data_IF_021162590119
#
_entry.id   IF_021162590119
#
_cell.length_a   1.000
_cell.length_b   1.000
_cell.length_c   1.000
_cell.angle_alpha   90.00
_cell.angle_beta   90.00
_cell.angle_gamma   90.00
#
_symmetry.space_group_name_H-M   'P 1'
#
loop_
_entity.id
_entity.type
_entity.pdbx_description
1 polymer ?
#
# COMPACT_ATOMS: atom_id res chain seq x y z
N UNK A 1 7.54 3.08 14.95
CA UNK A 1 7.42 2.22 13.96
C UNK A 1 5.39 1.86 13.61
N UNK A 2 5.31 1.75 12.48
CA UNK A 2 3.82 1.63 12.18
C UNK A 2 3.37 0.62 11.97
N UNK A 3 2.55 -0.32 13.24
CA UNK A 3 1.88 -1.47 13.19
C UNK A 3 1.30 -1.80 11.48
N UNK A 4 1.48 -2.63 11.12
CA UNK A 4 0.97 -3.26 9.79
C UNK A 4 -0.27 -4.28 10.15
N UNK A 5 -1.54 -4.29 9.66
CA UNK A 5 -2.60 -5.16 9.41
C UNK A 5 -2.58 -5.18 7.93
N UNK A 6 -3.51 -6.54 7.92
CA UNK A 6 -4.18 -6.72 6.31
C UNK A 6 -5.03 -7.55 6.31
N UNK A 7 -5.86 -6.97 5.35
CA UNK A 7 -7.33 -7.48 4.68
C UNK A 7 -7.67 -8.81 3.70
N UNK A 8 -8.49 -9.76 4.06
CA UNK A 8 -8.24 -10.98 3.27
C UNK A 8 -7.94 -10.57 1.70
N UNK A 9 -7.95 -9.54 1.24
CA UNK A 9 -8.26 -9.28 -0.03
C UNK A 9 -6.57 -8.76 -0.62
N UNK A 10 -6.23 -8.03 0.22
CA UNK A 10 -4.77 -7.88 0.51
C UNK A 10 -3.60 -8.82 -0.02
N UNK A 11 -3.93 -9.94 1.45
CA UNK A 11 -2.99 -11.32 1.24
C UNK A 11 -3.19 -11.96 -0.20
N UNK A 12 -4.67 -12.24 -0.72
CA UNK A 12 -4.84 -12.82 -1.79
C UNK A 12 -4.05 -11.94 -3.10
N UNK A 13 -4.39 -11.01 -3.31
CA UNK A 13 -4.06 -10.02 -4.67
C UNK A 13 -2.17 -9.97 -4.27
N UNK A 14 -1.78 -10.18 -2.87
CA UNK A 14 -0.43 -9.93 -2.65
C UNK A 14 0.22 -11.28 -3.31
N UNK A 15 -0.34 -12.46 -3.01
CA UNK A 15 0.48 -13.35 -3.24
C UNK A 15 0.41 -13.83 -5.06
N UNK A 16 -0.66 -13.30 -5.83
CA UNK A 16 -1.04 -13.11 -7.09
C UNK A 16 0.44 -12.17 -7.81
N UNK A 17 0.88 -11.01 -7.47
CA UNK A 17 1.87 -10.26 -8.01
C UNK A 17 3.07 -11.16 -8.41
N UNK A 18 3.69 -11.01 -9.44
CA UNK A 18 5.01 -11.26 -9.97
C UNK A 18 5.43 -11.52 -8.92
N UNK A 19 6.44 -12.69 -9.26
CA UNK A 19 7.59 -12.49 -7.63
C UNK A 19 8.51 -11.59 -7.70
N UNK A 20 9.04 -10.76 -8.59
CA UNK A 20 9.86 -9.81 -8.69
C UNK A 20 9.12 -8.60 -7.31
N UNK A 21 7.74 -8.35 -8.39
CA UNK A 21 7.19 -7.06 -7.62
C UNK A 21 6.65 -7.46 -5.76
N UNK A 22 6.65 -8.96 -5.99
CA UNK A 22 6.24 -9.42 -4.45
C UNK A 22 7.37 -9.19 -3.56
N UNK A 23 8.75 -9.34 -4.21
CA UNK A 23 9.82 -8.83 -3.55
C UNK A 23 9.99 -7.26 -3.36
N UNK A 24 9.58 -6.58 -4.29
CA UNK A 24 9.68 -4.84 -4.39
C UNK A 24 8.94 -4.39 -2.90
N UNK A 25 7.54 -5.20 -3.29
CA UNK A 25 6.50 -4.81 -2.36
C UNK A 25 6.66 -5.54 -0.94
N UNK A 26 8.08 -6.41 -0.68
CA UNK A 26 7.90 -6.51 1.03
C UNK A 26 9.38 -5.35 1.20
N UNK A 27 9.73 -4.92 0.26
CA UNK A 27 11.33 -3.83 0.62
C UNK A 27 10.29 -2.70 1.03
N UNK A 28 9.65 -2.06 0.48
CA UNK A 28 8.59 -1.45 0.67
C UNK A 28 8.26 -0.76 1.89
N UNK A 29 7.28 -2.32 2.33
CA UNK A 29 6.36 -2.56 3.31
C UNK A 29 7.35 -2.67 4.62
N UNK A 30 8.47 -2.61 4.55
CA UNK A 30 9.44 -2.88 5.85
C UNK A 30 9.92 -0.81 5.75
N UNK A 31 10.49 -0.81 4.81
CA UNK A 31 10.67 1.06 4.44
C UNK A 31 9.25 1.87 5.03
N UNK A 32 8.07 1.36 4.85
CA UNK A 32 6.78 2.17 5.30
C UNK A 32 6.36 2.03 6.68
N UNK A 33 6.99 1.02 7.50
CA UNK A 33 6.84 0.19 8.89
C UNK A 33 7.65 1.56 9.27
N UNK A 34 9.16 1.69 8.75
CA UNK A 34 9.97 2.87 9.31
C UNK A 34 9.33 4.41 9.50
N UNK A 35 8.90 4.31 8.08
CA UNK A 35 8.83 6.11 7.72
C UNK A 35 7.93 6.20 6.42
N UNK A 36 6.22 5.97 7.00
CA UNK A 36 5.38 5.75 6.40
C UNK A 36 5.27 6.92 4.68
N UNK A 37 5.70 8.02 5.09
CA UNK A 37 5.89 9.08 4.45
C UNK A 37 7.71 9.24 3.57
N UNK A 38 8.44 7.90 3.08
CA UNK A 38 9.67 8.35 2.67
C UNK A 38 9.30 8.82 1.56
N UNK A 39 10.31 9.48 0.50
CA UNK A 39 10.14 10.12 -0.49
C UNK A 39 10.12 9.12 -1.40
N UNK A 40 10.33 7.80 -1.16
CA UNK A 40 10.39 6.89 -2.36
C UNK A 40 8.98 6.19 -2.52
N UNK A 41 8.39 6.44 -1.52
CA UNK A 41 6.70 5.48 -1.34
C UNK A 41 6.23 5.99 -2.17
N UNK A 42 6.06 7.81 -2.44
CA UNK A 42 4.96 8.16 -2.88
C UNK A 42 3.68 8.29 -1.96
N UNK A 43 3.82 8.35 -0.58
CA UNK A 43 2.47 8.07 -0.16
C UNK A 43 1.57 9.54 -0.37
N UNK A 44 0.55 9.26 -0.68
CA UNK A 44 -0.78 10.18 -0.86
C UNK A 44 -1.90 9.91 -0.72
N UNK A 45 -2.86 10.68 -0.16
CA UNK A 45 -4.09 10.35 0.53
C UNK A 45 -4.70 10.47 -1.31
N UNK A 46 -5.91 9.41 -1.66
CA UNK A 46 -6.69 9.19 -3.24
C UNK A 46 -7.75 9.87 -2.86
N UNK A 47 -8.09 10.70 -3.66
CA UNK A 47 -9.59 11.66 -3.75
C UNK A 47 -10.88 10.03 -4.12
N UNK A 48 -11.54 10.79 -4.42
CA UNK A 48 -12.28 11.36 -2.86
C UNK A 48 -11.58 11.31 -1.47
N UNK A 49 -10.93 12.35 -0.81
CA UNK A 49 -10.41 12.53 0.25
C UNK A 49 -11.43 12.42 1.50
N UNK A 50 -12.87 11.82 1.19
CA UNK A 50 -13.79 11.58 2.27
C UNK A 50 -13.44 10.21 2.51
N UNK A 51 -13.20 9.38 1.17
CA UNK A 51 -12.91 7.50 1.29
C UNK A 51 -11.65 7.13 2.38
N UNK A 52 -10.83 8.28 2.22
CA UNK A 52 -10.04 8.13 3.56
C UNK A 52 -8.62 7.11 3.20
N UNK A 53 -8.66 6.75 1.58
CA UNK A 53 -8.02 5.69 1.36
C UNK A 53 -6.75 6.60 0.65
N UNK A 54 -5.52 6.14 1.51
CA UNK A 54 -4.21 6.05 1.21
C UNK A 54 -3.75 5.00 -0.29
N UNK A 55 -2.53 5.74 -0.87
CA UNK A 55 -1.69 4.73 -1.49
C UNK A 55 -0.35 4.59 -1.30
N UNK A 56 0.80 3.49 -1.50
CA UNK A 56 1.95 4.10 -1.76
C UNK A 56 2.37 3.06 -2.88
N UNK A 57 3.87 3.56 -2.93
CA UNK A 57 4.53 2.96 -4.81
C UNK A 57 5.26 1.64 -4.21
N UNK A 58 4.80 0.54 -4.83
CA UNK A 58 5.84 -0.72 -4.89
C UNK A 58 6.76 -0.55 -5.61
N UNK A 59 6.66 0.12 -6.75
CA UNK A 59 7.30 0.54 -7.98
C UNK A 59 6.22 1.25 -9.20
N UNK A 60 6.86 1.62 -10.07
CA UNK A 60 6.22 2.57 -10.66
C UNK A 60 4.84 2.21 -11.01
N UNK A 61 4.83 0.87 -11.55
CA UNK A 61 3.57 0.58 -12.14
C UNK A 61 2.71 -0.34 -11.07
N UNK A 62 2.75 -0.71 -9.86
CA UNK A 62 2.38 -1.29 -8.61
C UNK A 62 2.01 -0.22 -7.41
N UNK A 63 0.47 -0.22 -6.40
CA UNK A 63 0.44 0.30 -5.44
C UNK A 63 -0.13 -0.81 -5.21
N UNK A 64 0.10 -0.09 -3.09
CA UNK A 64 -0.72 -0.83 -2.11
C UNK A 64 -1.60 0.08 -1.74
N UNK A 65 -2.88 0.23 -1.30
CA UNK A 65 -3.95 1.10 -1.04
C UNK A 65 -4.06 0.53 0.23
N UNK A 66 -4.12 1.96 1.61
CA UNK A 66 -4.10 1.45 2.81
C UNK A 66 -4.86 2.65 3.55
N UNK A 67 -5.72 2.29 4.30
CA UNK A 67 -6.32 3.04 5.35
C UNK A 67 -5.22 3.26 7.06
N UNK A 68 -5.54 4.24 7.32
CA UNK A 68 -5.00 4.43 8.81
C UNK A 68 -6.02 4.05 9.90
N UNK A 69 -5.77 2.99 10.85
CA UNK A 69 -6.81 2.70 11.93
C UNK A 69 -6.30 3.87 12.78
N UNK A 70 -5.30 4.06 13.22
CA UNK A 70 -4.76 5.38 14.32
C UNK A 70 -3.79 5.76 13.88
N UNK A 71 -2.95 6.39 14.85
CA UNK A 71 -2.03 7.40 14.41
C UNK A 71 -0.63 6.15 14.28
N UNK A 72 -1.00 5.07 14.66
CA UNK A 72 0.25 4.37 14.59
C UNK A 72 0.07 2.51 13.77
N UNK A 73 -0.93 2.69 13.18
CA UNK A 73 -1.53 1.75 12.78
C UNK A 73 -2.25 1.57 11.55
N UNK A 74 -1.48 0.97 10.10
CA UNK A 74 -2.26 0.96 8.80
C UNK A 74 -2.71 -0.38 8.37
N UNK A 75 -3.91 -0.32 7.76
CA UNK A 75 -4.94 -1.21 7.26
C UNK A 75 -4.12 -1.45 5.85
N UNK A 76 -3.57 -2.67 5.07
CA UNK A 76 -3.58 -2.76 4.26
C UNK A 76 -4.19 -3.53 3.34
N UNK A 77 -5.36 -2.65 2.33
CA UNK A 77 -6.87 -2.84 1.96
C UNK A 77 -6.38 -4.27 0.64
N UNK A 78 -5.57 -3.73 -0.23
CA UNK A 78 -5.50 -4.14 -1.65
C UNK A 78 -4.56 -3.29 -2.19
N UNK A 79 -3.99 -4.51 -3.19
CA UNK A 79 -2.59 -3.83 -3.94
C UNK A 79 -3.15 -4.18 -5.84
N UNK A 80 -2.04 -3.46 -6.64
CA UNK A 80 -2.43 -3.72 -7.55
C UNK A 80 -1.46 -2.55 -8.72
N UNK A 81 -2.12 -3.19 -9.82
CA UNK A 81 -1.36 -1.98 -10.92
C UNK A 81 -1.88 -0.65 -11.14
N UNK A 82 -1.14 0.15 -11.01
CA UNK A 82 -1.68 1.56 -10.82
C UNK A 82 -2.90 2.27 -11.75
N UNK A 83 -2.54 1.47 -12.99
CA UNK A 83 -3.72 1.75 -13.98
C UNK A 83 -5.34 1.19 -13.30
N UNK A 84 -5.28 0.01 -12.53
CA UNK A 84 -6.36 -0.36 -11.75
C UNK A 84 -6.77 0.28 -10.46
N UNK A 85 -6.08 0.82 -9.69
CA UNK A 85 -6.15 1.17 -8.17
C UNK A 85 -7.10 2.67 -8.44
N UNK A 86 -7.13 3.36 -9.35
CA UNK A 86 -7.59 4.49 -9.77
C UNK A 86 -9.28 4.80 -10.07
N UNK A 87 -10.01 3.12 -10.27
CA UNK A 87 -11.26 2.46 -10.53
C UNK A 87 -11.87 2.03 -9.75
N UNK A 88 -11.08 2.11 -8.01
CA UNK A 88 -12.18 1.39 -7.04
C UNK A 88 -12.32 3.35 -6.52
#
# INVERSE_FOLDING_TARGET
MIAVETTFEFERRFAELPAAVRKQAHKKWILFSENPYHPSLHTEKLHPKQRELWSFRINRQYRIIFRWLDASTALFLTCGPHSWIYRI
#
